data_IF_887276853300
#
_entry.id   IF_887276853300
#
_cell.length_a   1.000
_cell.length_b   1.000
_cell.length_c   1.000
_cell.angle_alpha   90.00
_cell.angle_beta   90.00
_cell.angle_gamma   90.00
#
_symmetry.space_group_name_H-M   'P 1'
#
loop_
_entity.id
_entity.type
_entity.pdbx_description
1 polymer ?
#
# COMPACT_ATOMS: atom_id res chain seq x y z
N UNK A 1 68.24 21.24 22.41
CA UNK A 1 67.12 20.27 21.16
C UNK A 1 65.80 20.59 21.95
N UNK A 2 65.04 21.03 20.83
CA UNK A 2 63.51 20.50 21.21
C UNK A 2 63.15 20.36 19.58
N UNK A 3 62.62 19.31 19.77
CA UNK A 3 61.89 18.48 18.64
C UNK A 3 60.37 19.01 18.65
N UNK A 4 60.32 19.82 17.37
CA UNK A 4 58.85 19.72 17.14
C UNK A 4 58.21 18.56 16.38
N UNK A 5 57.28 18.00 16.94
CA UNK A 5 56.76 16.36 16.01
C UNK A 5 55.44 17.41 15.71
N UNK A 6 55.96 17.46 14.20
CA UNK A 6 54.38 17.86 13.56
C UNK A 6 53.26 16.85 13.24
N UNK A 7 52.51 16.23 14.01
CA UNK A 7 51.81 15.28 14.09
C UNK A 7 50.87 15.21 12.49
N UNK A 8 50.55 15.11 11.27
CA UNK A 8 50.11 14.88 9.85
C UNK A 8 48.75 14.70 10.24
N UNK A 9 47.88 15.50 10.03
CA UNK A 9 46.65 15.13 10.35
C UNK A 9 46.23 14.11 8.61
N UNK A 10 46.00 12.67 9.22
CA UNK A 10 45.60 11.96 8.25
C UNK A 10 43.99 11.74 7.90
N UNK A 11 43.86 12.67 6.85
CA UNK A 11 42.72 12.75 6.61
C UNK A 11 42.40 11.80 5.71
N UNK A 12 41.52 10.65 6.11
CA UNK A 12 41.07 9.31 5.22
C UNK A 12 40.06 9.77 4.65
N UNK A 13 39.79 10.20 2.90
CA UNK A 13 39.37 10.68 2.17
C UNK A 13 38.57 9.18 1.74
N UNK A 14 37.60 8.87 2.45
CA UNK A 14 36.51 7.44 2.14
C UNK A 14 36.41 7.72 0.73
N UNK A 15 36.43 7.23 -0.25
CA UNK A 15 36.03 6.81 -1.70
C UNK A 15 34.96 6.79 -1.07
N UNK A 16 33.87 7.60 -1.44
CA UNK A 16 32.49 7.85 -1.66
C UNK A 16 32.18 7.11 -3.02
N UNK A 17 31.94 5.93 -3.10
CA UNK A 17 31.39 4.97 -4.13
C UNK A 17 30.35 5.13 -4.75
N UNK A 18 29.23 6.33 -5.86
CA UNK A 18 28.01 6.07 -5.64
C UNK A 18 27.49 5.02 -5.62
N UNK A 19 26.28 4.77 -4.98
CA UNK A 19 25.65 3.62 -4.68
C UNK A 19 23.98 4.07 -5.11
N UNK A 20 23.08 3.16 -5.09
CA UNK A 20 21.91 3.15 -5.80
C UNK A 20 20.97 4.25 -5.12
N UNK A 21 20.76 4.18 -3.55
CA UNK A 21 20.15 5.14 -2.61
C UNK A 21 21.25 6.31 -2.15
N UNK A 22 21.13 7.42 -1.64
CA UNK A 22 22.01 8.74 -0.99
C UNK A 22 20.65 9.14 0.11
N UNK A 23 21.55 9.25 1.15
CA UNK A 23 20.83 9.33 2.49
C UNK A 23 21.37 10.81 2.60
N UNK A 24 20.40 11.85 3.02
CA UNK A 24 20.90 12.80 3.53
C UNK A 24 20.68 13.51 5.31
N UNK A 25 21.00 13.70 5.98
CA UNK A 25 20.39 13.69 7.57
C UNK A 25 20.43 14.93 8.24
N UNK A 26 20.06 15.66 8.77
CA UNK A 26 20.41 16.66 9.69
C UNK A 26 21.20 16.79 11.00
N UNK A 27 21.15 15.72 11.24
CA UNK A 27 22.21 14.84 12.31
C UNK A 27 22.23 13.52 12.28
N UNK A 28 23.22 13.36 13.09
CA UNK A 28 24.43 12.43 13.29
C UNK A 28 25.28 12.04 12.31
N UNK A 29 25.24 11.01 11.33
CA UNK A 29 25.72 11.47 10.18
C UNK A 29 25.45 11.72 8.82
N UNK A 30 25.76 13.18 8.16
CA UNK A 30 24.71 13.98 7.41
C UNK A 30 24.90 13.59 5.98
N UNK A 31 25.44 12.51 5.70
CA UNK A 31 25.62 11.80 3.89
C UNK A 31 26.05 10.74 3.72
N UNK A 32 25.32 9.98 3.31
CA UNK A 32 26.36 8.19 3.03
C UNK A 32 24.90 7.67 1.90
N UNK A 33 25.48 6.90 1.41
CA UNK A 33 25.14 5.91 0.16
C UNK A 33 25.00 4.60 0.61
N UNK A 34 24.18 3.79 0.12
CA UNK A 34 23.35 2.35 0.34
C UNK A 34 22.94 1.66 -0.86
N UNK A 35 23.47 0.28 -1.18
CA UNK A 35 23.45 -0.48 -2.16
C UNK A 35 21.47 -0.61 -2.65
N UNK A 36 20.83 -0.38 -1.28
CA UNK A 36 19.20 -0.48 -1.47
C UNK A 36 18.47 0.37 -0.22
N UNK A 37 17.56 0.02 0.00
CA UNK A 37 17.16 0.83 0.79
C UNK A 37 16.63 0.39 1.94
N UNK A 38 16.07 -1.10 1.94
CA UNK A 38 16.79 -1.77 3.50
C UNK A 38 18.38 -1.40 3.91
N UNK A 39 19.25 -1.38 3.24
CA UNK A 39 20.28 -1.21 3.84
C UNK A 39 20.65 0.41 4.40
N UNK A 40 19.79 1.09 4.00
CA UNK A 40 19.82 2.70 4.79
C UNK A 40 18.85 2.48 5.78
N UNK A 41 18.05 1.64 5.68
CA UNK A 41 17.20 1.73 7.26
C UNK A 41 18.17 0.57 8.38
N UNK A 42 18.35 0.01 7.88
CA UNK A 42 19.63 -0.85 8.74
C UNK A 42 20.09 0.20 9.51
N UNK A 43 20.88 1.16 8.81
CA UNK A 43 21.73 2.90 9.13
C UNK A 43 21.02 3.60 9.43
N UNK A 44 19.98 4.14 9.76
CA UNK A 44 18.76 5.02 10.25
C UNK A 44 18.22 4.24 11.60
N UNK A 45 18.13 2.62 11.85
CA UNK A 45 17.60 1.86 12.95
C UNK A 45 18.73 1.71 13.34
N UNK A 46 20.19 2.03 13.50
CA UNK A 46 21.44 1.64 14.01
C UNK A 46 21.71 3.34 14.83
N UNK A 47 21.24 4.15 14.17
CA UNK A 47 21.62 5.60 15.00
C UNK A 47 22.32 6.17 13.85
N UNK A 48 22.78 5.66 12.89
CA UNK A 48 24.04 6.46 11.87
C UNK A 48 23.19 7.87 11.52
N UNK A 49 21.83 7.72 10.69
CA UNK A 49 21.38 9.32 10.48
C UNK A 49 20.17 9.16 11.27
N UNK A 50 19.98 10.93 11.65
CA UNK A 50 19.59 11.32 12.83
C UNK A 50 18.56 12.70 12.53
N UNK A 51 17.17 13.33 13.11
CA UNK A 51 16.85 13.97 12.88
C UNK A 51 15.98 13.99 11.46
N UNK A 52 15.63 15.11 10.50
CA UNK A 52 15.57 14.97 9.58
C UNK A 52 16.04 14.09 8.38
N UNK A 53 15.04 13.22 7.80
CA UNK A 53 15.77 12.41 6.78
C UNK A 53 15.56 11.99 5.70
N UNK A 54 16.07 12.06 4.66
CA UNK A 54 15.61 11.90 2.86
C UNK A 54 16.76 10.92 2.69
N UNK A 55 15.64 10.02 1.78
CA UNK A 55 16.58 8.78 1.36
C UNK A 55 16.22 8.74 -0.64
N UNK A 56 17.29 9.30 -1.40
CA UNK A 56 16.74 9.51 -2.60
C UNK A 56 16.82 8.06 -3.43
N UNK A 57 16.40 7.36 -4.00
CA UNK A 57 16.59 5.88 -5.01
C UNK A 57 17.42 6.98 -6.26
N UNK A 58 18.50 6.78 -6.62
CA UNK A 58 19.05 7.42 -8.02
C UNK A 58 19.40 6.63 -8.68
N UNK A 59 19.26 5.10 -8.50
CA UNK A 59 19.66 3.63 -9.64
C UNK A 59 18.47 2.78 -8.78
N UNK A 60 18.27 1.18 -9.66
CA UNK A 60 17.44 0.20 -9.46
C UNK A 60 18.07 -0.28 -8.64
N UNK A 61 17.29 -0.88 -7.26
CA UNK A 61 17.81 -1.69 -6.24
C UNK A 61 17.29 -2.90 -6.23
N UNK A 62 17.85 -4.15 -5.86
CA UNK A 62 17.33 -5.13 -5.28
C UNK A 62 17.69 -5.43 -3.51
N UNK A 63 16.35 -5.28 -3.65
CA UNK A 63 16.11 -5.27 -1.87
C UNK A 63 16.44 -7.07 -1.69
N UNK A 64 16.79 -7.25 0.04
CA UNK A 64 16.65 -8.58 0.27
C UNK A 64 15.80 -9.56 0.44
N UNK A 65 15.65 -10.96 0.62
CA UNK A 65 14.72 -11.82 0.40
C UNK A 65 13.85 -11.91 2.09
N UNK A 66 14.64 -11.56 2.44
CA UNK A 66 14.13 -10.55 4.16
C UNK A 66 14.10 -9.17 4.03
N UNK A 67 13.16 -8.63 4.61
CA UNK A 67 13.39 -7.06 4.84
C UNK A 67 13.54 -6.92 5.80
N UNK A 68 14.39 -5.63 5.96
CA UNK A 68 14.44 -4.89 7.27
C UNK A 68 13.55 -3.56 7.62
N UNK A 69 13.26 -3.97 8.46
CA UNK A 69 12.22 -2.94 8.49
C UNK A 69 12.91 -1.51 8.56
N UNK A 70 11.96 -0.96 8.10
CA UNK A 70 12.24 0.94 9.16
C UNK A 70 11.79 0.94 10.77
N UNK A 71 12.28 1.13 11.43
CA UNK A 71 12.10 0.98 12.95
C UNK A 71 11.22 2.82 13.35
N UNK A 72 10.18 2.41 14.16
CA UNK A 72 9.98 4.18 15.10
C UNK A 72 11.10 4.70 15.85
N UNK A 73 11.01 6.02 15.54
CA UNK A 73 11.92 6.63 16.12
C UNK A 73 12.13 6.39 17.64
N UNK A 74 13.10 5.82 18.47
CA UNK A 74 12.85 5.45 19.85
C UNK A 74 14.58 4.63 19.72
N UNK A 75 14.76 4.68 21.05
CA UNK A 75 16.07 3.76 21.48
C UNK A 75 16.95 4.52 20.39
N UNK A 76 17.88 3.84 19.52
CA UNK A 76 18.96 4.20 18.96
C UNK A 76 18.54 4.43 17.43
N UNK A 77 17.18 4.32 16.87
CA UNK A 77 16.40 5.37 15.85
C UNK A 77 16.13 6.48 16.57
N UNK A 78 16.42 7.60 16.05
CA UNK A 78 16.08 9.36 16.42
C UNK A 78 15.74 10.03 14.88
N UNK A 79 14.84 9.84 14.27
CA UNK A 79 14.30 10.44 13.22
C UNK A 79 13.15 12.06 13.54
N UNK A 80 13.23 12.72 13.03
CA UNK A 80 11.70 13.79 13.21
C UNK A 80 10.26 13.68 12.06
N UNK A 81 11.39 12.97 10.95
CA UNK A 81 10.49 12.07 9.88
C UNK A 81 11.66 11.73 8.27
N UNK A 82 11.16 10.87 7.66
CA UNK A 82 11.59 10.70 6.77
C UNK A 82 11.01 11.04 5.52
N UNK A 83 11.47 11.43 4.33
CA UNK A 83 11.15 11.52 3.01
C UNK A 83 12.09 10.44 1.82
N UNK A 84 11.17 9.31 1.58
CA UNK A 84 11.68 8.65 0.46
C UNK A 84 11.57 9.49 -0.92
N UNK A 85 12.16 9.16 -1.35
CA UNK A 85 12.01 10.24 -3.43
C UNK A 85 12.91 9.50 -4.21
N UNK A 86 13.06 9.74 -5.28
CA UNK A 86 13.88 9.21 -6.46
C UNK A 86 14.50 10.58 -7.35
N UNK A 87 15.37 9.91 -8.38
CA UNK A 87 15.93 10.71 -9.28
C UNK A 87 15.63 9.69 -10.33
N UNK A 88 14.67 10.28 -11.65
CA UNK A 88 14.74 9.57 -13.09
C UNK A 88 13.44 8.68 -12.68
N UNK A 89 13.68 7.72 -13.62
CA UNK A 89 12.40 6.02 -13.62
C UNK A 89 13.44 5.45 -12.69
N UNK A 90 13.23 5.17 -11.67
CA UNK A 90 13.91 4.30 -10.80
C UNK A 90 13.06 2.84 -10.43
N UNK A 91 13.58 1.71 -10.13
CA UNK A 91 12.69 0.17 -9.51
C UNK A 91 12.87 -0.32 -8.12
N UNK A 92 12.61 -0.03 -7.30
CA UNK A 92 13.33 -0.91 -6.45
C UNK A 92 12.36 -2.27 -6.12
N UNK A 93 13.32 -3.33 -6.63
CA UNK A 93 13.04 -4.67 -6.92
C UNK A 93 13.17 -5.03 -5.80
N UNK A 94 12.36 -6.51 -5.40
CA UNK A 94 13.17 -7.54 -4.26
C UNK A 94 14.00 -8.40 -5.03
N UNK A 95 14.34 -9.07 -4.21
CA UNK A 95 15.10 -10.17 -4.09
C UNK A 95 14.53 -11.31 -5.08
N UNK A 96 14.92 -12.51 -6.02
CA UNK A 96 14.05 -13.15 -7.05
C UNK A 96 13.24 -14.04 -6.59
N UNK A 97 13.30 -14.50 -4.92
CA UNK A 97 12.32 -15.33 -4.10
C UNK A 97 12.32 -14.06 -2.63
N UNK A 98 11.29 -13.15 -2.57
CA UNK A 98 10.83 -13.09 -1.07
C UNK A 98 10.40 -14.18 -0.71
N UNK A 99 10.48 -14.28 0.96
CA UNK A 99 10.80 -15.14 1.45
C UNK A 99 9.87 -15.39 2.94
N UNK A 100 10.23 -13.60 3.13
CA UNK A 100 9.71 -13.52 4.53
C UNK A 100 8.02 -13.67 4.92
N UNK A 101 7.29 -13.19 3.90
CA UNK A 101 5.68 -13.08 4.01
C UNK A 101 5.87 -11.76 4.52
N UNK A 102 6.75 -10.65 3.89
CA UNK A 102 6.77 -9.31 4.17
C UNK A 102 6.88 -8.31 3.51
N UNK A 103 6.75 -7.23 3.88
CA UNK A 103 6.83 -6.19 2.62
C UNK A 103 8.48 -6.35 1.65
N UNK A 104 8.58 -5.88 0.67
CA UNK A 104 9.97 -5.67 -0.24
C UNK A 104 10.52 -4.01 0.67
N UNK A 105 9.67 -3.33 0.97
CA UNK A 105 9.79 -2.56 1.63
C UNK A 105 8.22 -2.58 3.47
N UNK A 106 9.27 -2.35 4.00
CA UNK A 106 8.70 -2.43 5.64
C UNK A 106 8.78 -1.56 6.35
N UNK A 107 7.58 -0.59 6.69
CA UNK A 107 7.76 0.53 7.36
C UNK A 107 6.84 0.51 8.98
N UNK A 108 7.26 0.66 10.02
CA UNK A 108 7.35 0.20 11.22
C UNK A 108 7.42 1.42 12.12
N UNK A 109 7.28 2.38 11.43
CA UNK A 109 8.30 4.33 11.63
C UNK A 109 6.93 4.78 11.85
N UNK A 110 6.80 6.14 12.11
CA UNK A 110 5.96 7.20 11.84
C UNK A 110 6.66 7.92 11.16
N UNK A 111 5.63 9.47 10.90
CA UNK A 111 5.96 10.03 9.65
C UNK A 111 6.78 10.16 8.42
N UNK A 112 6.70 8.90 8.08
CA UNK A 112 7.98 8.40 6.95
C UNK A 112 6.70 8.72 5.80
N UNK A 113 7.08 9.89 4.40
CA UNK A 113 6.46 10.22 3.12
C UNK A 113 7.26 9.20 1.67
N UNK A 114 6.34 8.48 1.04
CA UNK A 114 7.30 7.79 0.32
C UNK A 114 6.47 8.86 -1.03
N UNK A 115 7.56 9.77 -2.12
CA UNK A 115 6.97 10.41 -2.90
C UNK A 115 7.49 9.72 -4.15
N UNK A 116 6.80 8.80 -5.19
CA UNK A 116 7.39 8.34 -5.92
C UNK A 116 7.33 9.77 -7.23
N UNK A 117 7.41 11.03 -7.34
CA UNK A 117 7.62 12.31 -8.42
C UNK A 117 8.59 12.26 -8.27
N UNK A 118 9.45 12.58 -9.68
CA UNK A 118 10.62 12.73 -9.73
C UNK A 118 10.06 14.56 -10.89
N UNK A 119 10.10 15.87 -10.47
CA UNK A 119 9.59 16.76 -10.87
C UNK A 119 10.66 16.90 -11.69
N UNK A 120 11.92 16.65 -12.51
CA UNK A 120 12.73 16.71 -13.47
C UNK A 120 12.48 15.77 -14.70
N UNK A 121 11.39 14.78 -14.68
CA UNK A 121 11.84 13.42 -14.66
C UNK A 121 9.95 13.77 -15.62
N UNK A 122 9.61 13.19 -16.93
CA UNK A 122 8.31 12.59 -17.24
C UNK A 122 7.57 12.51 -16.71
N UNK A 123 6.66 12.73 -16.51
CA UNK A 123 5.04 11.75 -15.57
C UNK A 123 5.01 12.05 -14.23
N UNK A 124 4.38 11.31 -13.57
CA UNK A 124 3.90 11.73 -12.43
C UNK A 124 3.86 10.43 -11.50
N UNK A 125 5.08 9.46 -12.10
CA UNK A 125 5.26 7.91 -10.98
C UNK A 125 6.69 7.78 -11.47
N UNK A 126 7.31 8.39 -11.24
CA UNK A 126 9.12 7.61 -11.33
C UNK A 126 9.43 6.96 -10.54
N UNK A 127 9.25 6.44 -9.38
CA UNK A 127 9.26 5.75 -8.50
C UNK A 127 8.68 4.52 -8.45
N UNK A 128 9.24 3.10 -8.80
CA UNK A 128 8.33 1.76 -8.73
C UNK A 128 8.79 0.75 -7.57
N UNK A 129 8.23 0.20 -6.93
CA UNK A 129 8.15 -0.87 -6.34
C UNK A 129 7.71 -2.40 -6.77
N UNK A 130 8.49 -2.86 -6.61
CA UNK A 130 8.40 -4.62 -7.52
C UNK A 130 8.53 -5.63 -6.83
N UNK A 131 7.56 -6.66 -6.35
CA UNK A 131 8.20 -7.89 -6.03
C UNK A 131 8.08 -8.93 -6.79
N UNK A 132 8.96 -9.30 -7.08
CA UNK A 132 9.52 -10.66 -8.25
C UNK A 132 8.11 -11.76 -7.96
N UNK A 133 7.47 -12.18 -9.10
CA UNK A 133 6.44 -13.04 -9.49
C UNK A 133 6.97 -14.49 -8.09
N UNK A 134 6.19 -14.81 -7.08
CA UNK A 134 6.13 -16.29 -6.54
C UNK A 134 4.78 -16.47 -5.80
N UNK A 135 5.50 -17.42 -5.21
CA UNK A 135 4.11 -18.93 -4.78
C UNK A 135 3.79 -18.67 -3.05
N UNK A 136 4.79 -17.49 -2.50
CA UNK A 136 4.75 -17.41 -0.97
C UNK A 136 3.78 -16.63 -1.18
N UNK A 137 3.13 -17.15 0.23
CA UNK A 137 1.85 -16.31 0.31
C UNK A 137 2.31 -15.08 1.45
N UNK A 138 1.32 -13.73 1.71
CA UNK A 138 1.52 -12.63 2.25
C UNK A 138 2.46 -12.29 1.83
N UNK A 139 3.01 -12.10 0.98
CA UNK A 139 4.59 -10.98 0.03
C UNK A 139 3.68 -9.76 0.16
N UNK A 140 3.42 -8.50 0.84
CA UNK A 140 3.28 -7.64 0.47
C UNK A 140 4.18 -6.78 -0.71
N UNK A 141 4.30 -5.63 -1.28
CA UNK A 141 5.33 -4.74 -1.83
C UNK A 141 5.66 -3.74 -0.99
N UNK A 142 4.71 -2.99 -0.21
CA UNK A 142 4.82 -1.80 0.74
C UNK A 142 3.86 -2.58 1.86
N UNK A 143 4.66 -2.65 2.61
CA UNK A 143 4.55 -2.85 3.92
C UNK A 143 4.11 -1.76 5.66
N UNK A 144 3.03 -1.41 5.36
CA UNK A 144 2.99 -0.67 6.89
C UNK A 144 2.60 -1.46 7.95
N UNK A 145 3.36 -1.38 9.19
CA UNK A 145 3.12 -2.59 10.20
C UNK A 145 3.17 -2.29 11.92
N UNK A 146 2.29 -1.96 12.75
CA UNK A 146 2.62 -1.86 13.92
C UNK A 146 3.81 -2.47 14.52
N UNK A 147 4.49 -1.66 15.35
CA UNK A 147 5.86 -2.20 16.01
C UNK A 147 5.09 -2.93 17.33
N UNK A 148 4.06 -2.36 17.62
CA UNK A 148 3.51 -3.17 18.94
C UNK A 148 2.14 -2.50 19.10
N UNK A 149 1.10 -2.89 20.02
CA UNK A 149 -0.19 -2.50 20.32
C UNK A 149 -0.13 -0.85 20.81
N UNK A 150 0.80 -0.99 21.48
CA UNK A 150 0.97 1.02 22.13
C UNK A 150 1.55 1.90 21.04
N UNK A 151 2.60 0.96 19.98
CA UNK A 151 3.34 2.23 19.23
C UNK A 151 2.83 1.64 17.70
N UNK A 152 2.27 2.80 17.00
CA UNK A 152 1.80 2.43 15.17
C UNK A 152 2.99 2.70 14.70
N UNK A 153 2.22 2.94 13.10
CA UNK A 153 3.12 3.06 11.82
C UNK A 153 1.99 4.21 11.43
N UNK A 154 2.34 5.16 12.31
CA UNK A 154 1.44 6.49 12.49
C UNK A 154 1.70 7.51 11.26
N UNK A 155 1.21 8.55 10.79
CA UNK A 155 1.32 9.78 10.11
C UNK A 155 1.87 9.62 8.87
N UNK A 156 2.05 8.10 7.82
CA UNK A 156 2.29 7.33 6.59
C UNK A 156 1.99 7.83 5.26
N UNK A 157 2.71 8.42 4.53
CA UNK A 157 2.38 8.78 2.92
C UNK A 157 3.03 7.99 2.44
N UNK A 158 2.57 7.34 1.36
CA UNK A 158 2.63 6.71 0.06
C UNK A 158 1.96 7.51 -1.04
N UNK A 159 2.34 8.34 -1.99
CA UNK A 159 2.51 9.08 -2.80
C UNK A 159 3.23 8.83 -4.64
N UNK A 160 1.83 8.89 -5.18
CA UNK A 160 3.22 8.90 -6.64
C UNK A 160 3.65 7.65 -6.86
N UNK A 161 3.58 6.51 -6.55
CA UNK A 161 4.30 5.36 -6.78
C UNK A 161 3.79 4.40 -7.86
N UNK A 162 4.51 3.55 -8.03
CA UNK A 162 4.27 2.45 -9.26
C UNK A 162 3.97 0.97 -7.98
N UNK A 163 3.52 0.52 -7.73
CA UNK A 163 3.71 -0.65 -6.65
C UNK A 163 2.66 -1.90 -7.98
N UNK A 164 3.74 -2.65 -7.97
CA UNK A 164 3.97 -4.42 -8.69
C UNK A 164 3.81 -5.05 -7.78
N UNK A 165 2.68 -5.84 -7.32
CA UNK A 165 2.52 -7.48 -6.09
C UNK A 165 3.45 -8.48 -7.15
N UNK A 166 3.40 -9.26 -6.28
CA UNK A 166 4.27 -10.68 -6.43
C UNK A 166 3.64 -11.73 -6.91
N UNK A 167 1.72 -11.29 -7.70
CA UNK A 167 1.43 -12.73 -8.26
C UNK A 167 1.91 -12.82 -9.60
N UNK A 168 2.18 -14.51 -9.42
CA UNK A 168 2.75 -14.65 -10.59
C UNK A 168 1.92 -15.87 -11.02
N UNK A 169 0.97 -15.60 -11.25
CA UNK A 169 0.34 -16.31 -12.95
C UNK A 169 -1.33 -15.22 -12.53
N UNK A 170 -1.82 -15.49 -13.87
CA UNK A 170 -3.37 -15.02 -14.12
C UNK A 170 -4.39 -15.47 -13.42
N UNK A 171 -4.23 -17.30 -13.37
CA UNK A 171 -5.00 -18.42 -12.29
C UNK A 171 -4.72 -18.20 -10.84
N UNK A 172 -3.60 -17.27 -10.54
CA UNK A 172 -2.97 -17.80 -9.06
C UNK A 172 -3.78 -17.25 -8.34
N UNK A 173 -3.74 -17.94 -7.10
CA UNK A 173 -5.21 -17.62 -5.66
C UNK A 173 -4.00 -17.40 -4.29
N UNK A 174 -3.01 -17.18 -5.37
CA UNK A 174 -1.40 -17.35 -3.70
C UNK A 174 -1.89 -15.98 -3.36
N UNK A 175 -2.38 -15.47 -2.07
CA UNK A 175 -2.50 -13.70 -0.97
C UNK A 175 -0.93 -14.06 -1.52
N UNK A 176 -1.44 -12.17 -2.28
CA UNK A 176 -0.41 -11.26 -1.73
C UNK A 176 -0.70 -9.99 -1.97
N UNK A 177 -0.15 -8.54 -1.60
CA UNK A 177 -0.54 -7.76 -1.64
C UNK A 177 0.62 -6.45 -2.22
N UNK A 178 -0.55 -5.39 -2.51
CA UNK A 178 0.15 -4.34 -3.17
C UNK A 178 0.77 -3.42 -2.34
N UNK A 179 -0.39 -2.84 -1.41
CA UNK A 179 0.17 -1.72 -0.49
C UNK A 179 -0.96 -2.57 0.52
N UNK A 180 -0.02 -3.19 1.72
CA UNK A 180 -0.93 -3.23 2.97
C UNK A 180 -0.56 -2.78 4.09
N UNK A 181 -1.46 -2.26 4.68
CA UNK A 181 -1.57 -2.16 6.51
C UNK A 181 -2.52 -2.58 7.45
N UNK A 182 -1.55 -3.08 8.21
CA UNK A 182 -2.17 -5.01 9.04
C UNK A 182 -1.61 -4.97 10.14
N UNK A 183 -1.51 -6.65 10.15
CA UNK A 183 -0.88 -7.17 10.94
C UNK A 183 0.54 -6.86 11.52
N UNK A 184 0.69 -6.66 12.86
CA UNK A 184 2.17 -5.94 13.71
C UNK A 184 3.18 -6.31 13.05
N UNK A 185 4.16 -5.93 13.26
CA UNK A 185 6.05 -5.87 12.98
C UNK A 185 6.28 -7.32 12.82
N UNK A 186 5.84 -8.19 13.91
CA UNK A 186 6.10 -9.41 14.29
C UNK A 186 5.42 -10.75 13.61
N UNK A 187 4.32 -9.97 12.97
CA UNK A 187 3.50 -11.10 12.60
C UNK A 187 3.81 -11.29 11.03
N UNK A 188 3.42 -12.01 10.54
CA UNK A 188 3.15 -12.71 9.09
C UNK A 188 2.19 -11.79 8.09
N UNK A 189 2.53 -11.02 6.66
CA UNK A 189 0.74 -10.76 6.50
C UNK A 189 -0.21 -11.74 5.54
N UNK A 190 -1.27 -11.27 6.26
CA UNK A 190 -2.35 -12.22 5.81
C UNK A 190 -3.04 -11.49 5.46
N UNK A 191 -4.43 -11.91 4.64
CA UNK A 191 -5.91 -11.13 4.25
C UNK A 191 -6.85 -11.34 5.63
N UNK A 192 -6.84 -11.10 6.50
CA UNK A 192 -7.21 -11.63 8.00
C UNK A 192 -6.32 -10.65 9.04
N UNK A 193 -5.04 -10.23 8.56
CA UNK A 193 -4.14 -9.62 8.90
C UNK A 193 -4.32 -8.15 10.29
N UNK A 194 -4.59 -7.58 11.42
CA UNK A 194 -5.44 -6.39 12.02
C UNK A 194 -3.91 -5.78 12.36
N UNK A 195 -3.64 -4.54 12.29
CA UNK A 195 -2.78 -3.80 13.01
C UNK A 195 -3.32 -2.68 14.03
N UNK A 196 -2.53 -2.50 15.31
CA UNK A 196 -2.95 -1.10 16.00
C UNK A 196 -2.47 -0.09 15.67
N UNK A 197 -3.17 0.74 16.01
CA UNK A 197 -2.43 2.38 15.74
C UNK A 197 -1.83 3.16 14.13
N UNK A 198 -2.64 2.65 13.39
CA UNK A 198 -2.08 2.61 11.88
C UNK A 198 -2.65 3.94 11.34
N UNK A 199 -2.71 5.07 12.13
CA UNK A 199 -3.51 6.53 11.93
C UNK A 199 -3.15 7.18 10.88
N UNK A 200 -3.76 8.18 10.68
CA UNK A 200 -3.03 8.95 9.27
C UNK A 200 -2.57 8.42 8.23
N UNK A 201 -2.58 7.32 7.99
CA UNK A 201 -2.28 6.91 6.82
C UNK A 201 -3.12 7.21 5.87
N UNK A 202 -2.08 7.91 4.74
CA UNK A 202 -2.53 8.41 3.12
C UNK A 202 -1.70 7.60 2.22
N UNK A 203 -3.19 6.87 1.15
CA UNK A 203 -2.35 5.97 0.33
C UNK A 203 -2.90 7.08 -1.51
N UNK A 204 -2.01 8.08 -1.85
CA UNK A 204 -2.75 9.14 -3.21
C UNK A 204 -2.08 8.70 -4.42
N UNK A 205 -2.64 8.97 -5.22
CA UNK A 205 -1.91 8.70 -6.51
C UNK A 205 -0.93 7.96 -6.79
N UNK A 206 -1.29 6.44 -6.67
CA UNK A 206 -0.17 5.33 -6.53
C UNK A 206 -0.91 4.42 -8.20
N UNK A 207 -0.08 3.71 -8.52
CA UNK A 207 -0.89 2.60 -9.44
C UNK A 207 -0.39 1.54 -8.62
N UNK A 208 -1.31 0.73 -8.70
CA UNK A 208 -1.20 -0.44 -7.78
C UNK A 208 -1.77 -1.83 -9.36
N UNK A 209 -0.90 -2.80 -9.37
CA UNK A 209 -0.92 -3.75 -9.84
C UNK A 209 -0.32 -5.25 -9.84
N UNK A 210 -0.57 -6.53 -10.22
CA UNK A 210 -0.18 -7.57 -10.14
C UNK A 210 0.00 -8.05 -8.88
N UNK A 211 -1.73 -8.36 -8.09
CA UNK A 211 -1.36 -8.61 -6.76
C UNK A 211 -2.84 -9.22 -6.49
N UNK A 212 -2.89 -10.02 -5.25
CA UNK A 212 -4.19 -11.07 -4.50
C UNK A 212 -5.03 -9.55 -4.06
N UNK A 213 -4.86 -8.96 -3.32
CA UNK A 213 -5.32 -7.69 -3.05
C UNK A 213 -4.19 -6.52 -3.42
N UNK A 214 -4.96 -5.38 -3.77
CA UNK A 214 -4.26 -4.45 -4.32
C UNK A 214 -4.28 -3.22 -2.89
N UNK A 215 -5.30 -2.51 -2.53
CA UNK A 215 -4.64 -1.52 -1.14
C UNK A 215 -5.40 -2.44 0.07
N UNK A 216 -4.67 -2.69 1.04
CA UNK A 216 -5.56 -3.47 2.25
C UNK A 216 -4.92 -2.73 3.33
N UNK A 217 -6.07 -2.15 4.06
CA UNK A 217 -5.87 -1.42 5.63
C UNK A 217 -6.75 -2.17 6.13
N UNK A 218 -6.39 -2.61 7.53
CA UNK A 218 -7.15 -3.17 8.76
C UNK A 218 -6.75 -3.06 9.92
N UNK A 219 -7.22 -1.92 10.59
CA UNK A 219 -6.99 -1.68 12.20
C UNK A 219 -7.27 -2.77 12.83
N UNK A 220 -7.27 -2.95 14.59
CA UNK A 220 -7.98 -3.78 15.25
C UNK A 220 -9.38 -3.07 15.59
N UNK A 221 -10.31 -3.51 16.21
CA UNK A 221 -11.26 -3.64 16.77
C UNK A 221 -11.26 -2.61 18.30
N UNK A 222 -9.88 -2.60 18.71
CA UNK A 222 -9.63 -1.90 19.53
C UNK A 222 -9.05 -0.46 19.36
N UNK A 223 -7.92 -0.63 18.40
CA UNK A 223 -6.68 0.04 17.99
C UNK A 223 -7.23 0.57 16.28
N UNK A 224 -7.98 1.40 16.32
CA UNK A 224 -8.75 1.38 14.92
C UNK A 224 -7.54 2.23 13.71
N UNK A 225 -7.53 2.30 12.55
CA UNK A 225 -6.93 2.96 11.73
C UNK A 225 -7.40 4.04 11.08
N UNK A 226 -7.13 5.22 12.52
CA UNK A 226 -8.23 6.44 12.04
C UNK A 226 -7.57 7.39 11.38
N UNK A 227 -8.53 8.35 10.79
CA UNK A 227 -8.34 9.39 9.40
C UNK A 227 -7.00 8.64 8.36
N UNK A 228 -7.87 7.50 8.25
CA UNK A 228 -7.42 7.31 6.85
C UNK A 228 -8.07 7.23 5.89
N UNK A 229 -7.14 7.96 4.46
CA UNK A 229 -6.85 8.42 3.65
C UNK A 229 -6.67 7.45 2.01
N UNK A 230 -7.60 6.99 1.34
CA UNK A 230 -7.13 6.35 0.18
C UNK A 230 -7.64 7.17 -1.29
N UNK A 231 -7.24 7.90 -1.91
CA UNK A 231 -7.71 9.01 -3.07
C UNK A 231 -6.87 8.82 -4.50
N UNK A 232 -7.74 9.22 -5.31
CA UNK A 232 -6.93 9.17 -6.52
C UNK A 232 -5.91 8.04 -7.07
N UNK A 233 -6.12 6.73 -6.50
CA UNK A 233 -5.36 6.02 -7.08
C UNK A 233 -5.84 5.19 -8.06
N UNK A 234 -4.85 4.35 -9.05
CA UNK A 234 -5.36 3.81 -9.92
C UNK A 234 -5.07 2.12 -9.09
N UNK A 235 -6.23 0.85 -9.42
CA UNK A 235 -5.81 0.35 -8.81
C UNK A 235 -6.47 -0.95 -9.80
N UNK A 236 -5.68 -1.96 -10.09
CA UNK A 236 -5.94 -2.79 -11.05
C UNK A 236 -5.24 -2.77 -12.54
N UNK A 237 -5.63 -3.42 -13.43
CA UNK A 237 -4.94 -3.32 -15.05
C UNK A 237 -5.57 -3.92 -15.98
N UNK A 238 -6.06 -3.68 -17.03
CA UNK A 238 -6.34 -4.03 -18.34
C UNK A 238 -5.68 -5.43 -18.90
N UNK A 239 -4.37 -5.57 -18.53
CA UNK A 239 -4.11 -6.28 -18.55
C UNK A 239 -3.70 -7.64 -17.21
N UNK A 240 -4.57 -8.52 -18.03
CA UNK A 240 -4.56 -9.74 -17.49
C UNK A 240 -3.51 -10.66 -16.61
N UNK A 241 -2.53 -10.37 -17.02
CA UNK A 241 -1.08 -10.83 -16.23
C UNK A 241 -0.86 -9.85 -14.92
N UNK A 242 -1.32 -8.97 -14.82
CA UNK A 242 -1.38 -7.46 -14.02
C UNK A 242 -2.37 -7.39 -13.36
N UNK A 243 -3.48 -8.25 -13.54
CA UNK A 243 -4.85 -7.72 -12.74
C UNK A 243 -4.92 -7.86 -11.03
N UNK A 244 -5.60 -7.06 -10.92
CA UNK A 244 -5.85 -7.08 -8.79
C UNK A 244 -6.64 -8.30 -9.12
N UNK A 245 -6.74 -8.77 -8.14
CA UNK A 245 -8.00 -10.38 -8.22
C UNK A 245 -9.04 -10.02 -7.08
N UNK A 246 -8.57 -10.38 -5.96
CA UNK A 246 -9.55 -10.69 -4.76
C UNK A 246 -10.34 -9.22 -4.47
N UNK A 247 -9.83 -8.26 -4.32
CA UNK A 247 -9.93 -6.88 -3.64
C UNK A 247 -9.06 -5.58 -4.07
N UNK A 248 -9.75 -4.71 -4.99
CA UNK A 248 -9.07 -3.91 -5.20
C UNK A 248 -8.81 -2.47 -3.73
N UNK A 249 -9.35 -1.97 -3.30
CA UNK A 249 -9.07 -1.52 -1.91
C UNK A 249 -10.09 -2.23 -0.94
N UNK A 250 -9.46 -2.81 0.13
CA UNK A 250 -10.46 -3.28 1.18
C UNK A 250 -10.01 -2.21 2.35
N UNK A 251 -11.38 -2.16 3.26
CA UNK A 251 -11.04 -1.18 4.45
C UNK A 251 -11.51 -1.99 5.82
N UNK A 252 -10.53 -2.01 7.10
CA UNK A 252 -11.65 -2.52 7.94
C UNK A 252 -11.30 -1.81 9.21
N UNK A 253 -12.10 -1.76 10.05
CA UNK A 253 -11.81 -1.06 11.81
C UNK A 253 -11.87 0.60 11.39
N UNK A 254 -11.52 1.00 10.74
CA UNK A 254 -11.23 2.25 10.16
C UNK A 254 -11.63 3.64 11.27
N UNK A 255 -12.45 3.45 12.21
CA UNK A 255 -13.10 4.40 12.85
C UNK A 255 -14.78 3.62 13.86
N UNK A 256 -14.14 3.97 15.21
CA UNK A 256 -15.50 3.92 16.12
C UNK A 256 -16.31 4.58 16.14
N UNK A 257 -16.94 5.76 16.10
CA UNK A 257 -18.15 6.31 15.62
C UNK A 257 -18.02 7.66 14.54
N UNK A 258 -18.39 7.90 13.58
CA UNK A 258 -18.21 8.84 12.79
C UNK A 258 -18.08 10.54 13.40
N UNK A 259 -16.67 10.73 12.61
CA UNK A 259 -15.76 12.08 12.48
C UNK A 259 -15.32 12.37 11.77
N UNK A 260 -14.34 13.43 11.69
CA UNK A 260 -13.58 13.99 10.87
C UNK A 260 -12.49 13.04 10.62
N UNK A 261 -12.46 12.20 11.50
CA UNK A 261 -10.83 11.20 11.39
C UNK A 261 -11.95 9.81 10.42
N UNK A 262 -13.03 9.72 10.34
CA UNK A 262 -13.45 8.64 9.51
C UNK A 262 -13.04 8.44 8.15
N UNK A 263 -13.09 7.13 7.76
CA UNK A 263 -11.76 6.91 6.45
C UNK A 263 -12.39 7.47 5.33
N UNK A 264 -11.67 7.84 4.36
CA UNK A 264 -12.23 8.55 2.90
C UNK A 264 -11.19 7.75 2.10
N UNK A 265 -12.18 7.02 1.28
CA UNK A 265 -12.11 6.56 0.04
C UNK A 265 -12.32 6.78 -1.61
N UNK A 266 -11.74 7.70 -1.72
CA UNK A 266 -12.71 9.09 -3.33
C UNK A 266 -11.64 9.10 -4.27
N UNK A 267 -11.79 9.11 -5.59
CA UNK A 267 -11.49 9.71 -6.76
C UNK A 267 -10.66 8.39 -7.27
N UNK A 268 -10.98 7.04 -6.75
CA UNK A 268 -10.18 5.93 -7.35
C UNK A 268 -10.15 5.33 -8.24
N UNK A 269 -9.46 5.12 -9.55
CA UNK A 269 -10.23 4.01 -10.46
C UNK A 269 -9.67 2.63 -10.03
N UNK A 270 -10.50 1.71 -9.97
CA UNK A 270 -10.73 0.20 -9.79
C UNK A 270 -11.26 -0.50 -10.57
N UNK A 271 -10.08 -1.27 -10.93
CA UNK A 271 -10.55 -2.46 -11.24
C UNK A 271 -10.24 -3.90 -10.76
N UNK A 272 -10.78 -5.41 -10.81
CA UNK A 272 -10.22 -5.88 -10.57
C UNK A 272 -10.91 -7.41 -11.32
N UNK A 273 -9.90 -8.18 -11.70
CA UNK A 273 -10.16 -9.70 -12.50
C UNK A 273 -9.68 -11.12 -11.93
N UNK A 274 -10.34 -11.55 -11.97
CA UNK A 274 -10.23 -13.16 -11.61
C UNK A 274 -10.72 -13.99 -13.14
N UNK A 275 -9.90 -14.05 -13.98
CA UNK A 275 -10.40 -14.99 -14.86
C UNK A 275 -10.17 -16.41 -14.50
N UNK A 276 -10.11 -16.94 -15.54
CA UNK A 276 -10.00 -18.85 -15.98
C UNK A 276 -10.09 -19.20 -14.50
N UNK A 277 -11.66 -20.07 -14.02
CA UNK A 277 -11.25 -20.41 -12.79
C UNK A 277 -11.68 -19.58 -11.57
N UNK A 278 -11.78 -18.13 -11.60
CA UNK A 278 -11.86 -16.99 -10.73
C UNK A 278 -11.14 -17.65 -9.40
N UNK A 279 -12.17 -16.78 -8.01
CA UNK A 279 -11.57 -17.32 -6.64
C UNK A 279 -13.08 -18.10 -6.12
N UNK A 280 -13.13 -18.61 -5.25
CA UNK A 280 -13.57 -19.35 -4.41
C UNK A 280 -14.83 -18.46 -3.52
N UNK A 281 -14.55 -17.21 -3.22
CA UNK A 281 -15.38 -16.35 -2.92
C UNK A 281 -15.71 -14.95 -3.63
N UNK A 282 -17.01 -14.45 -3.05
CA UNK A 282 -17.06 -12.79 -3.80
C UNK A 282 -15.98 -11.96 -3.52
N UNK A 283 -15.50 -11.33 -4.84
CA UNK A 283 -14.63 -10.46 -5.11
C UNK A 283 -15.24 -9.02 -5.01
N UNK A 284 -14.88 -8.18 -4.74
CA UNK A 284 -15.51 -6.89 -4.10
C UNK A 284 -13.88 -5.78 -5.08
N UNK A 285 -14.51 -4.85 -5.71
CA UNK A 285 -13.28 -3.47 -5.93
C UNK A 285 -13.29 -2.94 -5.01
N UNK A 286 -13.94 -2.18 -4.14
CA UNK A 286 -13.95 -1.58 -3.24
C UNK A 286 -14.62 -2.52 -1.62
N UNK A 287 -14.11 -3.21 -1.18
CA UNK A 287 -14.63 -3.66 0.21
C UNK A 287 -14.57 -2.69 1.59
N UNK A 288 -15.84 -2.48 1.91
CA UNK A 288 -15.87 -1.87 3.44
C UNK A 288 -16.30 -2.91 4.48
N UNK A 289 -15.70 -3.77 5.32
CA UNK A 289 -15.66 -4.96 6.19
C UNK A 289 -16.20 -4.34 7.18
N UNK A 290 -16.17 -4.80 8.55
CA UNK A 290 -16.20 -4.62 9.74
C UNK A 290 -16.11 -3.01 10.55
N UNK A 291 -16.55 -2.89 11.17
CA UNK A 291 -16.02 -1.71 12.36
C UNK A 291 -15.41 -0.30 11.23
N UNK A 292 -16.13 0.21 10.61
CA UNK A 292 -16.18 1.36 9.83
C UNK A 292 -17.20 2.23 10.45
N UNK A 293 -16.73 3.60 11.07
CA UNK A 293 -17.90 4.60 11.47
C UNK A 293 -18.26 5.53 10.44
N UNK A 294 -18.66 6.46 9.92
CA UNK A 294 -18.30 7.61 9.00
C UNK A 294 -17.81 7.63 8.01
N UNK A 295 -17.31 6.28 7.34
CA UNK A 295 -16.86 5.99 6.07
C UNK A 295 -16.85 6.57 4.73
N UNK A 296 -16.38 7.55 3.96
CA UNK A 296 -17.02 8.19 2.70
C UNK A 296 -16.16 7.50 1.48
N UNK A 297 -17.03 7.04 0.93
CA UNK A 297 -17.09 6.28 -0.85
C UNK A 297 -17.42 7.00 -1.94
N UNK A 298 -16.40 7.66 -2.38
CA UNK A 298 -16.93 8.44 -3.16
C UNK A 298 -16.13 8.73 -4.55
N UNK A 299 -17.05 9.60 -5.33
CA UNK A 299 -15.96 9.84 -6.58
C UNK A 299 -14.93 8.71 -7.45
N UNK A 300 -15.12 7.60 -7.06
CA UNK A 300 -14.48 6.34 -7.80
C UNK A 300 -14.96 5.58 -8.76
N UNK A 301 -14.34 5.72 -9.67
CA UNK A 301 -14.42 4.60 -11.06
C UNK A 301 -14.47 3.19 -11.02
N UNK A 302 -15.57 2.58 -10.81
CA UNK A 302 -15.14 0.89 -10.42
C UNK A 302 -15.73 0.46 -11.60
N UNK A 303 -14.82 -0.34 -12.58
CA UNK A 303 -15.22 -1.34 -13.89
C UNK A 303 -14.33 -2.28 -14.03
N UNK A 304 -15.05 -3.01 -14.91
CA UNK A 304 -13.95 -3.90 -15.97
C UNK A 304 -14.01 -5.05 -14.73
N UNK A 305 -14.79 -5.64 -13.43
CA UNK A 305 -15.19 -6.36 -12.31
C UNK A 305 -15.05 -7.86 -13.73
N UNK A 306 -14.35 -8.65 -13.40
CA UNK A 306 -14.68 -10.43 -13.16
C UNK A 306 -14.50 -11.19 -12.85
N UNK A 307 -15.29 -12.05 -12.60
CA UNK A 307 -15.46 -13.54 -11.25
C UNK A 307 -15.99 -14.38 -12.46
N UNK A 308 -15.08 -15.06 -12.91
CA UNK A 308 -14.43 -16.21 -14.18
C UNK A 308 -15.02 -17.92 -13.20
N UNK A 309 -15.37 -17.61 -11.61
CA UNK A 309 -15.59 -18.59 -11.11
C UNK A 309 -17.27 -19.60 -12.03
N UNK A 310 -17.64 -20.67 -11.74
CA UNK A 310 -18.35 -21.02 -12.03
C UNK A 310 -19.30 -21.51 -10.87
N UNK A 311 -19.29 -21.51 -9.57
CA UNK A 311 -19.27 -21.73 -8.08
C UNK A 311 -20.56 -20.50 -8.13
N UNK A 312 -20.81 -19.62 -8.75
CA UNK A 312 -21.60 -18.70 -8.12
C UNK A 312 -21.38 -17.27 -7.14
N UNK A 313 -19.69 -17.52 -7.21
CA UNK A 313 -19.48 -16.46 -6.85
C UNK A 313 -19.62 -14.75 -7.22
N UNK A 314 -19.99 -14.08 -6.59
CA UNK A 314 -20.66 -12.39 -6.81
C UNK A 314 -19.22 -11.71 -7.17
N UNK A 315 -18.89 -10.72 -8.14
CA UNK A 315 -18.57 -9.35 -8.49
C UNK A 315 -19.19 -8.04 -7.97
N UNK A 316 -18.70 -7.77 -7.17
CA UNK A 316 -19.40 -6.45 -6.26
C UNK A 316 -18.47 -4.90 -6.69
N UNK A 317 -19.01 -4.25 -7.53
CA UNK A 317 -17.80 -2.96 -7.06
C UNK A 317 -18.16 -2.42 -5.74
N UNK A 318 -19.02 -2.05 -4.76
CA UNK A 318 -18.43 -1.70 -3.62
C UNK A 318 -19.21 -2.63 -2.52
N UNK A 319 -18.84 -3.15 -1.57
CA UNK A 319 -19.24 -4.35 -0.70
C UNK A 319 -19.32 -4.05 0.66
N UNK A 320 -20.25 -3.90 1.17
CA UNK A 320 -20.46 -3.23 2.60
C UNK A 320 -20.85 -4.50 2.99
N UNK A 321 -19.52 -5.33 3.52
CA UNK A 321 -19.59 -7.23 3.96
C UNK A 321 -19.59 -7.21 5.64
N UNK A 322 -19.86 -6.22 6.30
CA UNK A 322 -19.74 -6.23 7.53
C UNK A 322 -21.21 -5.72 8.33
N UNK A 323 -21.73 -6.65 8.75
CA UNK A 323 -22.99 -5.81 9.86
C UNK A 323 -22.72 -4.99 10.97
N UNK A 324 -21.48 -5.77 11.35
CA UNK A 324 -20.74 -5.22 12.57
C UNK A 324 -20.71 -4.09 13.02
N UNK A 325 -19.97 -3.10 13.88
CA UNK A 325 -19.71 -1.77 14.43
C UNK A 325 -19.66 -0.79 12.76
N UNK A 326 -20.57 -0.97 11.65
CA UNK A 326 -20.48 -0.07 10.74
C UNK A 326 -21.72 1.08 10.42
N UNK A 327 -21.60 2.20 10.74
CA UNK A 327 -22.13 3.15 11.13
C UNK A 327 -22.26 4.09 9.62
N UNK A 328 -23.50 4.76 9.55
CA UNK A 328 -23.57 6.10 8.89
C UNK A 328 -21.85 6.04 7.72
N UNK A 329 -21.86 5.00 6.76
CA UNK A 329 -21.27 4.80 5.35
C UNK A 329 -22.20 6.13 4.40
N UNK A 330 -21.43 6.77 4.70
CA UNK A 330 -21.72 7.30 3.00
C UNK A 330 -21.03 6.75 1.42
N UNK A 331 -22.14 6.50 0.92
CA UNK A 331 -21.61 6.09 -0.63
C UNK A 331 -22.68 6.73 -1.70
N UNK A 332 -21.45 7.41 -2.27
CA UNK A 332 -21.82 8.94 -3.06
C UNK A 332 -21.64 8.94 -4.21
N UNK A 333 -21.89 9.55 -5.43
CA UNK A 333 -21.30 9.52 -6.86
C UNK A 333 -20.07 8.76 -7.33
N UNK A 334 -20.26 7.65 -7.14
CA UNK A 334 -19.26 6.41 -7.63
C UNK A 334 -20.11 6.33 -9.03
N UNK A 335 -19.38 5.92 -10.30
CA UNK A 335 -19.37 5.63 -10.84
C UNK A 335 -19.18 3.61 -11.23
N UNK A 336 -20.03 3.27 -11.40
CA UNK A 336 -19.81 1.91 -11.70
C UNK A 336 -20.39 0.97 -12.26
N UNK A 337 -19.48 0.12 -13.62
CA UNK A 337 -20.04 -0.57 -15.12
C UNK A 337 -19.10 -1.50 -14.88
N UNK A 338 -19.61 -2.42 -15.99
CA UNK A 338 -18.89 -3.47 -16.57
C UNK A 338 -18.23 -4.46 -15.49
N UNK A 339 -19.01 -5.25 -14.52
CA UNK A 339 -19.45 -6.13 -13.55
C UNK A 339 -19.96 -7.66 -13.94
N UNK A 340 -18.85 -8.30 -13.96
CA UNK A 340 -19.21 -9.92 -15.01
C UNK A 340 -18.87 -10.28 -13.81
N UNK A 341 -20.19 -12.20 -13.55
CA UNK A 341 -19.40 -12.85 -12.61
C UNK A 341 -20.50 -13.88 -13.54
N UNK A 342 -19.88 -15.08 -13.32
CA UNK A 342 -20.46 -16.64 -13.76
C UNK A 342 -22.14 -16.72 -12.79
N UNK A 343 -23.18 -16.98 -13.29
CA UNK A 343 -24.23 -17.21 -12.68
C UNK A 343 -24.31 -18.85 -12.82
N UNK A 344 -24.97 -19.73 -11.48
CA UNK A 344 -25.01 -21.06 -11.66
C UNK A 344 -26.27 -21.23 -12.40
N UNK A 345 -27.37 -20.37 -13.15
CA UNK A 345 -28.52 -20.69 -13.87
C UNK A 345 -28.00 -20.28 -15.48
N UNK A 346 -28.53 -21.44 -16.04
CA UNK A 346 -28.38 -20.92 -17.22
C UNK A 346 -29.72 -20.26 -17.71
N UNK A 347 -30.63 -19.69 -16.85
CA UNK A 347 -31.24 -18.82 -17.71
C UNK A 347 -31.08 -17.48 -16.67
N UNK A 348 -31.53 -16.39 -17.40
CA UNK A 348 -31.42 -15.04 -16.50
C UNK A 348 -32.51 -15.13 -15.67
N UNK A 349 -32.85 -15.09 -14.57
CA UNK A 349 -34.22 -15.06 -13.66
C UNK A 349 -33.60 -13.81 -13.24
N UNK A 350 -34.36 -12.67 -13.17
CA UNK A 350 -34.39 -11.61 -12.73
C UNK A 350 -34.76 -11.27 -11.60
N UNK A 351 -34.04 -11.87 -10.50
CA UNK A 351 -34.69 -11.74 -9.02
C UNK A 351 -33.54 -11.33 -7.75
N UNK A 352 -32.80 -10.87 -8.34
CA UNK A 352 -31.73 -10.05 -7.52
C UNK A 352 -31.67 -8.59 -7.90
N UNK A 353 -32.09 -7.67 -7.26
CA UNK A 353 -31.87 -6.09 -7.13
C UNK A 353 -31.52 -6.13 -6.06
N UNK A 354 -29.91 -6.37 -6.01
CA UNK A 354 -28.67 -5.97 -5.58
C UNK A 354 -28.57 -4.30 -5.56
N UNK A 355 -29.10 -3.78 -5.01
CA UNK A 355 -28.59 -2.08 -5.06
C UNK A 355 -27.67 -1.67 -5.88
N UNK A 356 -27.48 -1.50 -6.97
CA UNK A 356 -26.66 -0.48 -8.09
C UNK A 356 -27.08 0.47 -7.68
N UNK A 357 -26.32 1.18 -6.78
CA UNK A 357 -26.45 2.69 -6.68
C UNK A 357 -25.63 3.37 -8.05
N UNK A 358 -26.91 3.78 -8.91
CA UNK A 358 -27.05 4.64 -9.85
C UNK A 358 -27.98 5.11 -9.84
N UNK A 359 -28.02 6.68 -9.16
CA UNK A 359 -28.78 7.71 -9.18
C UNK A 359 -29.26 8.32 -10.62
N UNK A 360 -29.92 7.49 -11.09
CA UNK A 360 -30.84 8.92 -12.43
C UNK A 360 -31.79 9.07 -12.22
N UNK A 361 -32.69 10.60 -11.02
CA UNK A 361 -33.19 10.80 -11.03
C UNK A 361 -33.73 12.25 -11.53
N UNK A 362 -33.74 12.46 -12.43
CA UNK A 362 -33.49 13.56 -13.90
C UNK A 362 -35.22 13.64 -13.29
N UNK A 363 -35.53 13.93 -12.49
CA UNK A 363 -37.18 14.79 -12.93
C UNK A 363 -37.21 16.32 -13.67
N UNK A 364 -37.21 16.28 -15.11
CA UNK A 364 -37.89 17.37 -15.98
C UNK A 364 -39.13 17.50 -15.57
N UNK A 365 -39.15 18.26 -14.79
CA UNK A 365 -41.00 18.96 -14.83
C UNK A 365 -41.69 19.08 -16.10
N UNK A 366 -43.02 18.62 -16.55
CA UNK A 366 -43.36 19.78 -17.81
C UNK A 366 -44.46 20.44 -17.13
N UNK A 367 -44.26 21.72 -18.39
CA UNK A 367 -45.08 23.15 -17.80
C UNK A 367 -44.91 23.78 -17.02
#
# INVERSE_FOLDING_TARGET
MKSALFGAALILIGSVHAQNVNVTATAGTPAATYATLNAAFGAINAGTHQGAITCTVVANTTEPAVSIPLLPSGGSSSYSGILINCVGNVTVNSAAAPTASRGVIEIQGDNVTIDGDDPGTSGTRNLTFAAAPVATVGVATIRFASPSAADGATLNTIKNCIVIGSRNLITSTVVNFGIYAGVNGTGTTSATGTGDNLDNLTIENNEVRRCFWGIYVSGTAANKADNLTIRNNQVGSSTAADAVVNRGIYIQNTQSASSAASAIVEGNDVSIRADAGGTTNDIANIEVANGNAGARIRNNKIHDGLQASTGGQGCYGIFVTGATDNSNIEISNNFIWDLNNDNWSTSIAATSLTFLSASRSAWLSPA
#
